data_IF_377661864036
#
_entry.id   IF_377661864036
#
_cell.length_a   1.000
_cell.length_b   1.000
_cell.length_c   1.000
_cell.angle_alpha   90.00
_cell.angle_beta   90.00
_cell.angle_gamma   90.00
#
_symmetry.space_group_name_H-M   'P 1'
#
loop_
_entity.id
_entity.type
_entity.pdbx_description
1 polymer ?
#
# COMPACT_ATOMS: atom_id res chain seq x y z
N UNK A 1 -17.87 11.33 -14.18
CA UNK A 1 -17.91 10.35 -14.92
C UNK A 1 -16.97 9.37 -15.11
N UNK A 2 -17.39 8.11 -14.81
CA UNK A 2 -16.20 7.03 -15.19
C UNK A 2 -15.64 6.88 -15.99
N UNK A 3 -13.98 7.41 -15.77
CA UNK A 3 -12.90 6.98 -16.83
C UNK A 3 -12.59 5.46 -17.32
N UNK A 4 -13.47 4.99 -18.09
CA UNK A 4 -14.21 3.13 -18.54
C UNK A 4 -13.64 2.86 -19.17
N UNK A 5 -12.05 3.21 -19.29
CA UNK A 5 -11.04 2.68 -20.16
C UNK A 5 -10.42 1.65 -19.39
N UNK A 6 -10.53 2.06 -17.70
CA UNK A 6 -9.69 1.01 -17.20
C UNK A 6 -10.75 -0.51 -16.05
N UNK A 7 -11.78 -0.43 -16.61
CA UNK A 7 -13.21 -1.34 -16.40
C UNK A 7 -13.16 -2.12 -17.46
N UNK A 8 -13.28 -2.89 -17.71
CA UNK A 8 -13.83 -3.58 -18.76
C UNK A 8 -15.64 -4.65 -18.65
N UNK A 9 -15.97 -3.36 -18.96
CA UNK A 9 -17.58 -4.14 -19.43
C UNK A 9 -18.04 -5.12 -19.98
N UNK A 10 -17.16 -5.74 -21.16
CA UNK A 10 -16.98 -6.93 -21.73
C UNK A 10 -17.04 -8.23 -20.80
N UNK A 11 -15.48 -8.10 -19.89
CA UNK A 11 -15.47 -9.13 -19.38
C UNK A 11 -16.31 -9.32 -18.15
N UNK A 12 -16.65 -8.53 -17.46
CA UNK A 12 -17.83 -8.37 -16.30
C UNK A 12 -19.17 -8.84 -16.82
N UNK A 13 -19.43 -8.21 -18.28
CA UNK A 13 -20.87 -8.71 -18.40
C UNK A 13 -20.74 -10.27 -18.85
N UNK A 14 -19.63 -10.75 -19.34
CA UNK A 14 -19.21 -12.25 -19.79
C UNK A 14 -19.56 -13.12 -18.93
N UNK A 15 -19.04 -12.78 -17.74
CA UNK A 15 -18.51 -13.54 -16.95
C UNK A 15 -20.19 -13.18 -15.55
N UNK A 16 -20.81 -12.06 -15.65
CA UNK A 16 -22.21 -12.29 -14.84
C UNK A 16 -23.04 -13.02 -15.74
N UNK A 17 -22.94 -13.06 -17.00
CA UNK A 17 -23.81 -13.94 -18.27
C UNK A 17 -23.58 -15.42 -17.73
N UNK A 18 -22.32 -16.06 -17.54
CA UNK A 18 -21.89 -17.03 -17.06
C UNK A 18 -22.29 -17.52 -15.64
N UNK A 19 -22.27 -17.03 -14.72
CA UNK A 19 -22.61 -17.07 -13.44
C UNK A 19 -24.05 -17.24 -13.57
N UNK A 20 -24.95 -16.72 -13.91
CA UNK A 20 -26.26 -16.61 -14.23
C UNK A 20 -26.62 -18.23 -14.81
N UNK A 21 -25.88 -18.25 -15.99
CA UNK A 21 -26.34 -20.00 -16.68
C UNK A 21 -26.10 -20.96 -16.01
N UNK A 22 -24.37 -20.75 -15.37
CA UNK A 22 -24.11 -21.58 -14.53
C UNK A 22 -25.47 -22.40 -13.31
N UNK A 23 -25.46 -21.18 -13.08
CA UNK A 23 -26.29 -21.31 -12.14
C UNK A 23 -28.17 -22.12 -12.49
N UNK A 24 -28.40 -21.78 -13.32
CA UNK A 24 -29.94 -21.98 -14.00
C UNK A 24 -29.48 -23.72 -14.30
N UNK A 25 -28.03 -24.00 -15.03
CA UNK A 25 -28.27 -25.52 -15.38
C UNK A 25 -27.98 -26.59 -14.32
N UNK A 26 -26.91 -25.90 -13.23
CA UNK A 26 -26.64 -26.80 -12.25
C UNK A 26 -28.12 -27.07 -11.48
N UNK A 27 -28.82 -26.11 -10.93
CA UNK A 27 -30.03 -25.96 -10.55
C UNK A 27 -30.85 -27.26 -11.39
N UNK A 28 -31.41 -27.01 -12.68
CA UNK A 28 -31.86 -27.52 -13.27
C UNK A 28 -31.47 -29.34 -13.73
N UNK A 29 -30.08 -29.29 -13.29
CA UNK A 29 -29.45 -30.96 -13.09
C UNK A 29 -29.56 -31.38 -11.82
N UNK A 30 -29.68 -30.45 -11.24
CA UNK A 30 -29.80 -31.47 -9.72
C UNK A 30 -31.20 -31.51 -9.37
N UNK A 31 -32.31 -30.87 -9.86
CA UNK A 31 -32.92 -31.21 -9.77
C UNK A 31 -34.08 -32.22 -10.64
N UNK A 32 -33.84 -32.54 -11.68
CA UNK A 32 -34.12 -33.45 -12.52
C UNK A 32 -33.30 -34.86 -12.06
N UNK A 33 -32.17 -34.75 -11.78
CA UNK A 33 -31.43 -36.20 -11.23
C UNK A 33 -31.83 -36.65 -9.98
N UNK A 34 -32.13 -35.29 -8.95
CA UNK A 34 -32.68 -36.00 -7.48
C UNK A 34 -34.10 -36.87 -7.56
N UNK A 35 -34.92 -35.68 -8.71
CA UNK A 35 -36.72 -36.69 -8.67
C UNK A 35 -36.24 -38.04 -9.39
N UNK A 36 -35.46 -38.42 -10.41
CA UNK A 36 -34.88 -39.59 -10.73
C UNK A 36 -34.15 -40.75 -10.39
N UNK A 37 -33.55 -40.34 -9.00
CA UNK A 37 -33.31 -40.64 -7.97
C UNK A 37 -33.70 -41.23 -6.67
N UNK A 38 -35.15 -40.35 -6.41
CA UNK A 38 -36.06 -40.78 -5.45
C UNK A 38 -37.04 -41.60 -5.98
N UNK A 39 -37.48 -41.81 -7.45
CA UNK A 39 -37.75 -42.63 -8.53
C UNK A 39 -37.10 -44.39 -8.12
N UNK A 40 -35.80 -44.23 -8.44
CA UNK A 40 -35.05 -45.34 -8.48
C UNK A 40 -35.24 -45.90 -7.10
N UNK A 41 -34.63 -44.95 -5.95
CA UNK A 41 -35.18 -45.15 -4.53
C UNK A 41 -36.11 -46.50 -4.24
N UNK A 42 -37.64 -45.84 -4.85
CA UNK A 42 -38.81 -46.78 -4.62
C UNK A 42 -38.43 -48.23 -5.36
N UNK A 43 -38.23 -48.20 -6.41
CA UNK A 43 -37.86 -49.30 -7.50
C UNK A 43 -37.16 -49.80 -6.63
N UNK A 44 -36.01 -49.65 -6.37
CA UNK A 44 -34.94 -50.52 -5.48
C UNK A 44 -35.69 -51.54 -4.63
N UNK A 45 -36.63 -51.29 -3.61
CA UNK A 45 -37.42 -52.04 -2.79
C UNK A 45 -38.06 -53.25 -3.61
N UNK A 46 -38.73 -53.32 -5.42
CA UNK A 46 -38.52 -54.65 -5.82
C UNK A 46 -37.34 -55.18 -6.55
N UNK A 47 -37.02 -54.90 -7.17
CA UNK A 47 -35.88 -55.10 -8.05
C UNK A 47 -34.41 -55.14 -7.45
N UNK A 48 -34.26 -54.60 -6.45
CA UNK A 48 -33.06 -54.80 -5.43
C UNK A 48 -31.74 -54.52 -5.66
N UNK A 49 -30.52 -54.96 -6.30
CA UNK A 49 -29.56 -54.22 -6.26
C UNK A 49 -29.00 -54.00 -7.91
N UNK A 50 -30.45 -54.20 -8.76
CA UNK A 50 -30.04 -54.04 -9.81
C UNK A 50 -30.03 -52.14 -10.20
N UNK A 51 -30.67 -51.76 -9.40
CA UNK A 51 -30.48 -50.38 -9.41
C UNK A 51 -29.31 -49.44 -8.76
N UNK A 52 -28.23 -50.32 -8.19
CA UNK A 52 -27.32 -49.80 -8.01
C UNK A 52 -26.54 -48.70 -8.90
N UNK A 53 -26.08 -49.54 -9.89
CA UNK A 53 -25.40 -49.03 -11.25
C UNK A 53 -26.20 -47.56 -11.84
N UNK A 54 -27.80 -46.91 -11.82
CA UNK A 54 -28.09 -45.71 -12.53
C UNK A 54 -28.38 -45.13 -11.19
N UNK A 55 -28.49 -45.41 -9.95
CA UNK A 55 -28.39 -44.60 -8.89
C UNK A 55 -26.96 -43.70 -8.75
N UNK A 56 -25.79 -44.60 -8.78
CA UNK A 56 -24.59 -44.14 -9.00
C UNK A 56 -24.44 -43.03 -10.41
N UNK A 57 -24.87 -43.43 -11.46
CA UNK A 57 -24.89 -42.45 -12.48
C UNK A 57 -25.62 -41.08 -12.04
N UNK A 58 -26.60 -41.13 -11.41
CA UNK A 58 -27.41 -40.07 -10.59
C UNK A 58 -26.63 -38.84 -9.87
N UNK A 59 -25.76 -40.22 -8.76
CA UNK A 59 -25.39 -39.16 -8.03
C UNK A 59 -23.87 -38.60 -8.68
N UNK A 60 -23.62 -38.87 -9.73
CA UNK A 60 -22.20 -38.07 -10.72
C UNK A 60 -22.77 -37.03 -11.40
N UNK A 61 -24.18 -37.16 -11.81
CA UNK A 61 -24.75 -35.89 -12.13
C UNK A 61 -25.38 -34.68 -11.16
N UNK A 62 -25.71 -35.31 -10.15
CA UNK A 62 -25.52 -34.09 -8.73
C UNK A 62 -23.90 -33.99 -8.46
N UNK A 63 -22.84 -34.43 -8.79
CA UNK A 63 -21.93 -33.79 -7.89
C UNK A 63 -21.47 -32.27 -9.45
N UNK A 64 -21.79 -32.98 -10.00
CA UNK A 64 -21.72 -32.40 -11.67
C UNK A 64 -22.63 -30.85 -11.31
N UNK A 65 -23.34 -31.15 -10.97
CA UNK A 65 -24.55 -30.17 -10.87
C UNK A 65 -24.55 -28.81 -9.25
N UNK A 66 -23.71 -29.65 -8.63
CA UNK A 66 -23.58 -29.26 -7.30
C UNK A 66 -22.19 -28.31 -7.73
N UNK A 67 -21.30 -28.80 -8.51
CA UNK A 67 -19.73 -27.92 -9.15
C UNK A 67 -20.48 -26.58 -10.00
N UNK A 68 -21.34 -26.61 -10.88
CA UNK A 68 -21.91 -25.76 -11.56
C UNK A 68 -22.55 -24.49 -10.67
N UNK A 69 -23.40 -25.39 -9.79
CA UNK A 69 -23.82 -24.22 -8.76
C UNK A 69 -22.77 -23.07 -7.82
N UNK A 70 -21.58 -24.20 -7.40
CA UNK A 70 -20.71 -23.55 -6.73
C UNK A 70 -19.87 -22.84 -7.39
N UNK A 71 -19.48 -22.77 -8.90
CA UNK A 71 -18.63 -22.05 -9.84
C UNK A 71 -19.54 -20.58 -9.58
N UNK A 72 -21.01 -21.11 -10.71
CA UNK A 72 -21.63 -19.94 -10.87
C UNK A 72 -21.82 -18.92 -9.57
N UNK A 73 -22.26 -19.47 -7.91
CA UNK A 73 -22.12 -18.58 -7.28
C UNK A 73 -20.66 -17.93 -6.89
N UNK A 74 -19.90 -18.48 -6.91
CA UNK A 74 -18.56 -17.78 -7.01
C UNK A 74 -17.82 -16.39 -8.32
N UNK A 75 -18.83 -16.88 -9.26
CA UNK A 75 -18.55 -15.56 -10.13
C UNK A 75 -19.17 -15.01 -9.50
N UNK A 76 -20.90 -14.94 -9.79
CA UNK A 76 -21.87 -13.79 -9.09
C UNK A 76 -21.07 -12.96 -7.90
N UNK A 77 -20.48 -13.64 -6.90
CA UNK A 77 -20.06 -13.03 -5.57
C UNK A 77 -18.55 -12.11 -5.88
N UNK A 78 -17.86 -12.90 -7.00
CA UNK A 78 -16.50 -11.60 -7.77
C UNK A 78 -17.13 -10.46 -8.14
N UNK A 79 -18.49 -10.86 -8.75
CA UNK A 79 -18.74 -9.44 -9.49
C UNK A 79 -19.20 -8.56 -8.35
N UNK A 80 -20.15 -8.89 -7.73
CA UNK A 80 -20.07 -8.03 -6.64
C UNK A 80 -19.57 -7.43 -5.96
N UNK A 81 -18.32 -7.84 -5.47
CA UNK A 81 -17.10 -7.41 -4.80
C UNK A 81 -16.22 -6.82 -6.09
N UNK A 82 -16.34 -7.09 -7.23
CA UNK A 82 -15.69 -6.11 -8.02
C UNK A 82 -16.72 -4.64 -8.42
N UNK A 83 -18.18 -4.72 -8.07
CA UNK A 83 -18.78 -3.72 -8.23
C UNK A 83 -18.80 -2.54 -6.84
N UNK A 84 -18.38 -3.39 -5.56
CA UNK A 84 -18.28 -2.37 -4.07
C UNK A 84 -16.84 -1.31 -4.50
N UNK A 85 -15.67 -2.46 -5.03
CA UNK A 85 -14.54 -1.47 -5.21
C UNK A 85 -14.29 -1.03 -6.13
N UNK A 86 -14.88 -1.34 -7.45
CA UNK A 86 -15.40 0.11 -8.28
C UNK A 86 -16.20 1.72 -7.65
N UNK A 87 -16.71 1.21 -6.95
CA UNK A 87 -17.71 2.01 -6.04
C UNK A 87 -16.62 3.00 -4.94
N UNK A 88 -15.42 1.91 -4.17
CA UNK A 88 -14.58 2.52 -3.66
C UNK A 88 -14.02 3.37 -4.59
N UNK A 89 -13.05 2.94 -5.72
CA UNK A 89 -11.96 3.72 -6.15
C UNK A 89 -11.92 5.19 -7.25
N UNK A 90 -13.54 5.61 -6.34
CA UNK A 90 -14.38 6.70 -7.58
C UNK A 90 -12.99 8.03 -7.85
N UNK A 91 -12.69 7.34 -8.63
CA UNK A 91 -11.96 8.52 -9.67
C UNK A 91 -10.64 8.36 -9.15
N UNK A 92 -9.86 7.57 -8.46
CA UNK A 92 -8.52 7.69 -8.27
C UNK A 92 -7.44 7.11 -8.59
N UNK A 93 -6.34 7.41 -9.63
CA UNK A 93 -5.76 6.61 -10.02
C UNK A 93 -4.86 5.78 -9.44
N UNK A 94 -4.68 5.95 -8.14
CA UNK A 94 -3.64 5.27 -7.17
C UNK A 94 -4.76 4.87 -5.63
N UNK A 95 -4.85 3.83 -5.32
CA UNK A 95 -5.90 3.71 -4.51
C UNK A 95 -5.17 2.33 -3.31
N UNK A 96 -4.62 3.02 -2.28
CA UNK A 96 -4.17 1.76 -1.22
C UNK A 96 -5.47 1.04 -0.51
N UNK A 97 -4.79 -0.09 -0.37
CA UNK A 97 -5.61 -1.54 -0.33
C UNK A 97 -6.27 -1.38 0.85
N UNK A 98 -5.87 -0.66 1.93
CA UNK A 98 -6.38 -0.39 3.37
C UNK A 98 -7.65 0.00 3.28
N UNK A 99 -7.92 1.25 2.39
CA UNK A 99 -9.13 2.15 1.92
C UNK A 99 -10.09 0.41 1.58
N UNK A 100 -9.75 -0.09 0.53
CA UNK A 100 -11.11 -0.93 0.38
C UNK A 100 -10.82 -1.71 1.24
N UNK A 101 -9.75 -2.57 2.34
CA UNK A 101 -10.00 -3.14 3.58
C UNK A 101 -11.33 -2.71 4.49
N UNK A 102 -11.01 -1.81 4.92
CA UNK A 102 -12.04 -0.29 5.88
C UNK A 102 -13.79 -0.93 5.66
N UNK A 103 -13.52 -0.12 3.80
CA UNK A 103 -14.74 -0.33 3.40
C UNK A 103 -15.88 -1.69 3.03
N UNK A 104 -14.66 -2.58 3.29
CA UNK A 104 -15.53 -4.14 2.85
C UNK A 104 -15.17 -4.95 3.84
N UNK A 105 -14.43 -4.98 5.13
CA UNK A 105 -14.14 -5.26 6.10
C UNK A 105 -13.42 -6.90 5.70
N UNK A 106 -12.51 -7.00 4.79
CA UNK A 106 -11.91 -7.93 4.24
C UNK A 106 -10.24 -7.75 4.71
N UNK A 107 -9.58 -8.73 4.89
CA UNK A 107 -8.26 -8.71 5.12
C UNK A 107 -7.81 -8.05 3.83
N UNK A 108 -6.31 -7.57 3.93
CA UNK A 108 -5.38 -6.50 3.36
C UNK A 108 -5.26 -7.83 2.28
N UNK A 109 -4.76 -9.17 2.79
CA UNK A 109 -4.26 -9.63 1.59
C UNK A 109 -5.17 -10.69 1.43
N UNK A 110 -6.65 -10.93 1.45
CA UNK A 110 -7.85 -10.82 0.43
C UNK A 110 -7.93 -10.10 -0.22
N UNK A 111 -7.80 -8.41 -0.28
CA UNK A 111 -8.09 -7.82 -1.20
C UNK A 111 -7.31 -8.37 -2.22
N UNK A 112 -5.54 -8.24 -1.74
CA UNK A 112 -4.46 -8.35 -2.79
C UNK A 112 -4.73 -9.75 -3.76
N UNK A 113 -5.15 -10.89 -3.37
CA UNK A 113 -5.57 -11.73 -4.05
C UNK A 113 -6.63 -11.77 -5.02
N UNK A 114 -7.85 -11.14 -4.54
CA UNK A 114 -9.18 -10.94 -5.49
C UNK A 114 -9.18 -10.25 -6.21
N UNK A 115 -8.47 -8.64 -6.14
CA UNK A 115 -7.67 -7.59 -7.25
C UNK A 115 -7.12 -8.34 -7.76
N UNK A 116 -6.33 -9.43 -7.58
CA UNK A 116 -5.40 -9.79 -8.57
C UNK A 116 -5.99 -10.96 -9.34
N UNK A 117 -6.83 -11.32 -9.17
CA UNK A 117 -7.44 -12.55 -9.82
C UNK A 117 -8.70 -11.73 -10.65
N UNK A 118 -9.12 -10.76 -10.67
CA UNK A 118 -9.90 -9.50 -11.25
C UNK A 118 -9.20 -9.44 -12.46
N UNK A 119 -7.71 -8.83 -11.87
CA UNK A 119 -6.38 -8.34 -13.28
C UNK A 119 -6.62 -9.60 -14.33
N UNK A 120 -6.09 -11.05 -13.62
CA UNK A 120 -6.02 -11.78 -14.60
C UNK A 120 -7.00 -12.38 -15.16
N UNK A 121 -8.82 -11.84 -14.76
CA UNK A 121 -9.43 -11.99 -15.72
C UNK A 121 -10.40 -10.87 -16.55
N UNK A 122 -9.21 -10.04 -16.90
CA UNK A 122 -9.27 -8.22 -17.54
C UNK A 122 -10.98 -7.80 -16.98
N UNK A 123 -10.86 -7.72 -15.61
CA UNK A 123 -12.05 -6.98 -14.99
C UNK A 123 -11.56 -5.58 -15.01
N UNK A 124 -10.44 -5.50 -14.12
CA UNK A 124 -9.52 -4.13 -14.25
C UNK A 124 -8.66 -4.54 -15.52
N UNK A 125 -8.54 -3.46 -16.43
CA UNK A 125 -7.64 -3.21 -17.61
C UNK A 125 -6.57 -2.01 -17.03
N UNK A 126 -5.83 -1.94 -17.68
CA UNK A 126 -4.16 -1.22 -17.54
C UNK A 126 -4.29 -1.02 -15.43
N UNK A 127 -4.16 -2.07 -14.98
CA UNK A 127 -4.57 -1.93 -13.61
C UNK A 127 -3.05 -3.00 -13.14
N UNK A 128 -2.17 -2.60 -12.09
CA UNK A 128 -1.23 -3.53 -11.56
C UNK A 128 -1.44 -3.19 -10.12
N UNK A 129 -1.08 -4.16 -8.87
CA UNK A 129 -0.95 -3.83 -7.87
C UNK A 129 0.77 -3.54 -7.20
N UNK A 130 0.59 -2.48 -6.82
CA UNK A 130 2.03 -2.27 -6.09
C UNK A 130 1.94 -3.23 -5.14
N UNK A 131 2.95 -4.14 -4.37
CA UNK A 131 3.36 -5.11 -3.74
C UNK A 131 3.81 -3.81 -2.16
N UNK A 132 5.30 -3.27 -2.90
CA UNK A 132 5.96 -2.75 -2.02
C UNK A 132 4.84 -1.37 -1.24
N UNK A 133 4.12 -1.06 -1.67
CA UNK A 133 3.85 0.20 -0.96
C UNK A 133 1.81 -0.13 -0.91
N UNK A 134 1.49 -1.43 -0.55
CA UNK A 134 -0.09 -2.37 -1.12
C UNK A 134 -0.48 -1.23 -1.33
N UNK A 135 -0.69 -0.98 -2.80
CA UNK A 135 -1.57 -0.28 -3.68
C UNK A 135 -2.04 -0.67 -4.90
N UNK A 136 -3.32 -0.28 -5.25
CA UNK A 136 -3.63 -0.43 -6.92
C UNK A 136 -3.42 0.58 -7.50
N UNK A 137 -3.23 0.60 -8.38
CA UNK A 137 -2.73 1.49 -9.74
C UNK A 137 -3.44 1.38 -10.78
N UNK A 138 -3.80 2.52 -11.65
CA UNK A 138 -4.93 2.62 -12.58
C UNK A 138 -4.19 3.25 -13.75
N UNK A 139 -3.62 2.85 -14.69
CA UNK A 139 -2.64 2.99 -15.85
C UNK A 139 -3.63 3.48 -16.97
N UNK A 140 -3.86 4.63 -17.42
CA UNK A 140 -4.14 4.67 -18.65
C UNK A 140 -3.42 4.95 -19.95
N UNK A 141 -3.90 5.03 -21.56
CA UNK A 141 -2.82 4.90 -22.38
C UNK A 141 -2.11 6.54 -22.29
N UNK A 142 -2.12 7.46 -22.03
CA UNK A 142 -2.19 8.76 -21.52
C UNK A 142 -1.07 8.96 -20.40
N UNK A 143 -1.24 7.78 -19.20
CA UNK A 143 -0.74 7.89 -18.26
C UNK A 143 1.06 6.86 -18.29
N UNK A 144 1.63 7.92 -19.16
CA UNK A 144 3.23 6.98 -18.24
C UNK A 144 3.06 6.88 -17.15
N UNK A 145 3.02 5.96 -16.31
CA UNK A 145 3.45 5.58 -14.80
C UNK A 145 4.51 6.27 -15.16
N UNK A 146 4.81 7.33 -14.22
CA UNK A 146 5.96 8.32 -13.83
C UNK A 146 6.64 6.85 -13.82
N UNK A 147 7.83 6.48 -14.53
CA UNK A 147 8.54 5.18 -14.78
C UNK A 147 9.12 5.32 -13.32
N UNK A 148 8.70 4.81 -12.12
CA UNK A 148 9.71 4.74 -11.21
C UNK A 148 10.65 3.41 -11.57
N UNK A 149 11.52 3.82 -12.56
CA UNK A 149 12.67 4.14 -12.81
C UNK A 149 13.16 4.29 -10.97
N UNK A 150 13.16 3.02 -10.51
CA UNK A 150 14.65 2.29 -9.69
C UNK A 150 15.87 3.79 -10.36
N UNK A 151 15.50 5.21 -10.60
CA UNK A 151 16.84 5.68 -9.61
C UNK A 151 16.20 5.46 -8.27
N UNK A 152 16.76 4.34 -7.96
CA UNK A 152 17.88 4.25 -6.68
C UNK A 152 18.66 5.40 -7.57
N UNK A 153 18.60 6.56 -6.87
CA UNK A 153 19.86 7.42 -6.95
C UNK A 153 21.00 6.34 -6.14
N UNK A 154 21.76 5.63 -6.89
CA UNK A 154 23.25 5.43 -6.90
C UNK A 154 23.88 6.93 -6.95
N UNK A 155 24.06 7.32 -5.10
CA UNK A 155 24.61 8.25 -5.16
C UNK A 155 26.07 7.28 -5.70
N UNK A 156 26.95 7.89 -6.92
CA UNK A 156 28.11 7.19 -7.07
C UNK A 156 28.72 6.87 -6.10
N UNK A 157 29.10 5.88 -5.32
CA UNK A 157 30.18 5.56 -3.91
C UNK A 157 31.27 6.46 -5.04
N UNK A 158 32.18 7.09 -4.53
CA UNK A 158 33.45 7.52 -4.89
C UNK A 158 33.96 6.82 -3.79
N UNK A 159 34.51 5.22 -4.61
CA UNK A 159 35.31 4.03 -4.09
C UNK A 159 36.99 5.49 -3.33
N UNK A 160 36.71 5.70 -1.92
CA UNK A 160 38.05 6.09 -1.33
C UNK A 160 37.96 5.07 -0.46
N UNK A 161 38.89 4.23 -0.59
CA UNK A 161 39.45 3.02 0.03
C UNK A 161 40.03 3.63 1.41
N UNK A 162 39.25 3.21 2.32
CA UNK A 162 40.14 2.85 3.96
C UNK A 162 39.03 2.28 4.75
N UNK A 163 39.16 1.14 5.48
CA UNK A 163 38.30 0.73 6.36
C UNK A 163 38.12 1.66 7.62
N UNK A 164 37.21 2.69 7.32
CA UNK A 164 37.07 3.81 8.20
C UNK A 164 35.91 3.67 8.57
N UNK A 165 35.02 3.17 10.22
CA UNK A 165 33.94 3.34 10.52
C UNK A 165 32.73 2.96 9.65
N UNK A 166 31.93 1.98 9.79
CA UNK A 166 30.59 1.81 9.37
C UNK A 166 29.59 3.20 9.46
N UNK A 167 29.79 3.72 10.59
CA UNK A 167 29.21 5.12 11.05
C UNK A 167 29.48 6.20 10.10
N UNK A 168 30.59 6.22 9.38
CA UNK A 168 31.19 7.14 8.18
C UNK A 168 31.03 7.02 7.24
N UNK A 169 30.34 5.90 6.47
CA UNK A 169 29.92 5.61 5.74
C UNK A 169 28.57 5.89 5.77
N UNK A 170 27.36 5.66 6.68
CA UNK A 170 26.33 5.99 6.60
C UNK A 170 25.92 7.37 6.69
N UNK A 171 26.87 8.28 7.49
CA UNK A 171 26.68 9.38 7.57
C UNK A 171 26.77 10.41 6.36
N UNK A 172 27.78 9.57 5.46
CA UNK A 172 28.22 10.55 4.25
C UNK A 172 27.07 10.23 3.18
N UNK A 173 26.44 8.90 3.22
CA UNK A 173 25.71 8.82 2.41
C UNK A 173 24.00 9.77 2.68
N UNK A 174 23.97 9.79 4.26
CA UNK A 174 23.27 10.89 4.49
C UNK A 174 23.25 12.38 4.04
N UNK A 175 24.46 12.73 3.86
CA UNK A 175 25.03 14.21 3.23
C UNK A 175 24.58 13.96 2.34
N UNK A 176 25.00 12.99 1.32
CA UNK A 176 24.96 13.12 -0.37
C UNK A 176 23.10 13.25 0.04
N UNK A 177 22.54 12.50 -0.05
CA UNK A 177 20.93 13.31 0.27
C UNK A 177 20.45 14.26 0.38
N UNK A 178 20.89 15.03 1.24
CA UNK A 178 21.01 16.39 1.70
C UNK A 178 21.09 17.26 0.96
N UNK A 179 22.36 17.28 -0.22
CA UNK A 179 23.24 17.78 -1.11
C UNK A 179 21.70 17.87 -2.10
N UNK A 180 21.06 16.91 -2.68
CA UNK A 180 20.39 16.72 -3.64
C UNK A 180 19.01 17.15 -3.46
N UNK A 181 18.51 17.23 -2.23
CA UNK A 181 17.33 17.86 -1.33
C UNK A 181 17.63 19.75 -1.53
N UNK A 182 19.17 19.57 -1.30
CA UNK A 182 19.33 21.53 -1.72
C UNK A 182 19.14 21.58 -3.42
N UNK A 183 19.80 20.54 -4.29
CA UNK A 183 19.41 21.09 -5.62
C UNK A 183 18.26 20.76 -6.15
N UNK A 184 17.48 19.89 -5.59
CA UNK A 184 15.83 19.83 -5.76
C UNK A 184 15.27 21.42 -5.63
N UNK A 185 15.40 21.87 -4.33
CA UNK A 185 14.96 23.07 -3.88
C UNK A 185 15.77 24.48 -4.94
N UNK A 186 16.72 24.23 -5.70
CA UNK A 186 17.21 25.06 -6.59
C UNK A 186 16.18 25.37 -8.06
N UNK A 187 15.63 23.69 -8.29
CA UNK A 187 15.61 23.70 -9.39
C UNK A 187 13.60 24.00 -9.03
N UNK A 188 12.68 23.67 -8.14
CA UNK A 188 11.45 23.99 -7.79
C UNK A 188 11.07 25.28 -7.85
N UNK A 189 10.31 26.11 -8.36
CA UNK A 189 9.44 27.41 -8.41
C UNK A 189 8.61 27.47 -7.28
N UNK A 190 7.83 27.15 -7.30
CA UNK A 190 6.99 27.25 -6.25
C UNK A 190 7.57 27.54 -4.55
N UNK A 191 7.01 29.00 -4.13
CA UNK A 191 7.66 29.37 -3.30
C UNK A 191 7.30 28.51 -1.86
N UNK A 192 5.94 28.21 -1.77
CA UNK A 192 5.80 27.45 -0.42
C UNK A 192 6.24 26.23 -0.30
N UNK A 193 6.25 25.27 -1.90
CA UNK A 193 7.22 24.32 -1.53
C UNK A 193 8.85 24.49 -1.17
N UNK A 194 9.32 25.28 -1.94
CA UNK A 194 10.50 25.75 -1.12
C UNK A 194 11.03 25.93 0.33
N UNK A 195 9.84 26.82 0.91
CA UNK A 195 9.74 26.67 2.56
C UNK A 195 10.05 25.35 3.33
N UNK A 196 9.30 24.45 2.72
CA UNK A 196 9.15 23.33 2.83
C UNK A 196 10.54 22.56 3.19
N UNK A 197 10.99 22.43 1.82
CA UNK A 197 12.20 21.97 1.69
C UNK A 197 13.27 22.74 2.52
N UNK A 198 13.69 23.22 2.41
CA UNK A 198 14.03 24.37 3.57
C UNK A 198 14.13 23.48 4.92
N UNK A 199 13.31 23.32 5.80
CA UNK A 199 12.46 22.90 6.70
C UNK A 199 12.89 21.38 6.68
N UNK A 200 12.89 20.77 5.84
CA UNK A 200 13.41 19.48 5.90
C UNK A 200 15.20 19.39 5.83
N UNK A 201 15.62 20.01 4.75
CA UNK A 201 17.12 20.11 5.22
C UNK A 201 17.59 20.71 6.48
N UNK A 202 16.90 21.90 7.20
CA UNK A 202 17.14 21.92 8.57
C UNK A 202 16.98 20.72 9.27
N UNK A 203 15.99 20.88 9.24
CA UNK A 203 15.47 19.09 10.79
C UNK A 203 16.43 17.79 10.54
N UNK A 204 16.77 18.09 8.82
CA UNK A 204 17.88 16.68 8.36
C UNK A 204 19.41 16.72 8.86
N UNK A 205 19.62 17.69 8.80
CA UNK A 205 20.77 18.49 9.48
C UNK A 205 21.26 17.96 10.91
N UNK A 206 19.92 18.66 11.75
CA UNK A 206 20.42 17.99 12.70
C UNK A 206 19.99 17.04 13.27
N UNK A 207 19.36 15.97 12.71
CA UNK A 207 19.25 14.77 12.72
C UNK A 207 20.70 14.28 12.68
N UNK A 208 21.79 14.25 11.94
CA UNK A 208 22.78 13.92 11.23
C UNK A 208 23.96 14.70 12.29
N UNK A 209 23.61 15.77 12.96
CA UNK A 209 24.35 16.80 13.60
C UNK A 209 24.33 15.74 15.26
N UNK A 210 23.22 15.28 15.75
CA UNK A 210 23.12 15.04 16.88
C UNK A 210 23.62 13.06 16.65
N UNK A 211 23.43 12.29 15.47
CA UNK A 211 24.30 11.11 15.12
C UNK A 211 25.63 10.68 15.11
N UNK A 212 25.74 12.33 14.57
CA UNK A 212 27.80 12.52 14.54
C UNK A 212 28.23 12.72 16.08
N UNK A 213 27.49 13.65 16.60
CA UNK A 213 27.66 13.66 18.41
C UNK A 213 27.50 12.50 18.40
N UNK A 214 26.73 11.75 19.00
CA UNK A 214 26.64 10.18 19.25
C UNK A 214 26.22 9.18 18.18
N UNK A 215 27.24 8.82 17.88
CA UNK A 215 27.25 7.19 16.74
C UNK A 215 26.25 6.19 17.51
N UNK A 216 25.79 5.92 18.34
CA UNK A 216 24.85 5.02 19.09
C UNK A 216 23.73 5.35 18.62
N UNK A 217 23.44 6.15 18.01
CA UNK A 217 21.76 6.63 17.93
C UNK A 217 21.56 6.18 15.82
N UNK A 218 23.12 5.61 15.47
CA UNK A 218 22.97 5.50 14.31
C UNK A 218 21.80 4.66 13.89
N UNK A 219 21.79 3.68 14.76
CA UNK A 219 20.70 2.55 14.53
C UNK A 219 19.32 2.67 14.72
N UNK A 220 18.78 4.00 15.59
CA UNK A 220 17.55 4.56 15.42
C UNK A 220 17.40 5.84 13.99
N UNK A 221 18.23 5.94 13.59
CA UNK A 221 17.68 6.82 11.95
C UNK A 221 17.87 5.37 10.80
N UNK A 222 17.97 4.53 10.95
CA UNK A 222 18.12 3.87 10.01
C UNK A 222 17.01 3.49 8.99
N UNK A 223 15.83 3.25 9.84
CA UNK A 223 14.73 3.82 8.89
C UNK A 223 14.50 5.15 7.91
N UNK A 224 15.17 5.96 8.83
CA UNK A 224 15.13 7.50 8.39
C UNK A 224 15.81 7.30 7.18
N UNK A 225 16.75 6.62 6.89
CA UNK A 225 18.53 6.98 6.03
C UNK A 225 17.95 5.83 4.63
N UNK A 226 17.12 4.53 5.02
CA UNK A 226 17.14 3.62 4.25
C UNK A 226 15.89 3.95 3.22
N UNK A 227 14.74 4.47 4.06
CA UNK A 227 13.43 4.97 3.56
C UNK A 227 12.24 6.15 3.28
N UNK A 228 12.57 6.85 4.20
CA UNK A 228 12.45 8.38 4.45
C UNK A 228 12.77 9.60 3.59
N UNK A 229 14.58 9.94 3.90
CA UNK A 229 15.03 10.23 3.21
C UNK A 229 15.15 10.39 1.46
N UNK A 230 15.37 8.68 1.46
CA UNK A 230 15.07 8.97 -0.44
C UNK A 230 13.59 8.99 -1.08
N UNK A 231 12.82 8.47 0.07
CA UNK A 231 11.32 8.81 -0.48
C UNK A 231 10.91 10.09 -0.39
N UNK A 232 11.40 11.44 0.48
CA UNK A 232 11.53 12.66 0.58
C UNK A 232 12.10 13.20 -0.73
N UNK A 233 12.96 13.14 -1.27
CA UNK A 233 13.89 13.42 -2.34
C UNK A 233 13.30 13.05 -3.57
N UNK A 234 12.84 11.75 -3.93
CA UNK A 234 11.90 11.08 -5.43
C UNK A 234 10.27 12.37 -5.49
N UNK A 235 9.88 12.49 -4.03
CA UNK A 235 8.86 13.30 -4.07
C UNK A 235 9.51 14.67 -4.77
N UNK A 236 10.78 15.65 -4.08
CA UNK A 236 10.55 16.46 -4.61
C UNK A 236 11.22 16.83 -5.80
N UNK A 237 11.74 15.65 -6.33
CA UNK A 237 11.90 15.56 -8.06
C UNK A 237 11.00 14.96 -8.93
N UNK A 238 9.84 14.76 -8.05
CA UNK A 238 8.94 14.26 -8.88
C UNK A 238 7.82 15.24 -9.23
N UNK A 239 7.59 16.03 -7.83
CA UNK A 239 7.10 17.69 -8.26
C UNK A 239 7.81 18.87 -8.96
N UNK A 240 8.66 19.10 -9.19
CA UNK A 240 9.66 19.57 -10.08
C UNK A 240 9.10 19.15 -11.96
N UNK A 241 9.63 17.61 -11.70
CA UNK A 241 8.86 17.27 -13.63
C UNK A 241 7.45 17.95 -13.31
N UNK A 242 6.68 17.39 -12.64
CA UNK A 242 5.44 17.83 -12.64
C UNK A 242 4.73 19.40 -12.94
N UNK A 243 5.71 20.71 -12.11
CA UNK A 243 6.12 21.96 -12.25
C UNK A 243 6.85 22.40 -13.93
N UNK A 244 7.52 21.69 -14.67
CA UNK A 244 8.41 21.78 -15.60
C UNK A 244 7.19 21.47 -16.45
N UNK A 245 6.83 20.71 -16.61
CA UNK A 245 5.76 19.94 -17.46
C UNK A 245 4.54 21.23 -17.65
N UNK A 246 4.12 22.46 -17.33
CA UNK A 246 3.61 23.94 -17.23
C UNK A 246 2.57 23.63 -18.05
N UNK A 247 1.54 21.73 -17.98
CA UNK A 247 -0.21 22.04 -18.66
C UNK A 247 -0.71 22.17 -17.90
N UNK A 248 -1.43 23.13 -17.51
CA UNK A 248 -2.73 23.64 -16.86
C UNK A 248 -3.53 22.24 -16.49
N UNK A 249 -3.59 21.40 -17.00
CA UNK A 249 -4.52 20.43 -16.26
C UNK A 249 -5.00 20.10 -15.01
N UNK A 250 -6.36 20.16 -14.13
CA UNK A 250 -6.58 20.06 -13.06
C UNK A 250 -6.13 19.05 -12.26
N UNK A 251 -5.77 17.52 -13.15
CA UNK A 251 -5.26 16.48 -12.48
C UNK A 251 -3.79 17.04 -11.97
N UNK A 252 -3.05 17.54 -12.63
CA UNK A 252 -1.69 17.78 -12.28
C UNK A 252 -1.70 18.95 -11.06
N UNK A 253 -2.20 19.92 -11.20
CA UNK A 253 -2.57 20.65 -9.71
C UNK A 253 -2.75 20.29 -8.48
N UNK A 254 -3.80 19.05 -9.17
CA UNK A 254 -4.18 18.40 -7.67
C UNK A 254 -3.18 17.43 -7.17
N UNK A 255 -2.12 17.16 -8.19
CA UNK A 255 -1.00 16.21 -7.24
C UNK A 255 -0.06 16.87 -7.13
N UNK A 256 0.36 18.33 -7.91
CA UNK A 256 0.95 19.08 -7.14
C UNK A 256 0.87 19.16 -5.70
N UNK A 257 -0.48 19.59 -5.47
CA UNK A 257 -1.00 20.64 -4.56
C UNK A 257 -1.10 19.05 -2.86
N UNK A 258 -1.09 17.55 -3.44
CA UNK A 258 -1.44 16.62 -2.99
C UNK A 258 0.52 16.17 -2.15
N UNK A 259 1.12 16.50 -3.42
CA UNK A 259 3.15 16.77 -2.76
C UNK A 259 3.12 17.54 -1.96
N UNK A 260 2.67 18.53 -1.53
CA UNK A 260 2.96 19.70 -1.29
C UNK A 260 2.17 19.26 0.53
N UNK A 261 1.08 19.18 0.57
CA UNK A 261 0.86 18.65 1.50
C UNK A 261 1.51 17.57 2.59
N UNK A 262 1.74 16.27 1.38
CA UNK A 262 2.47 14.76 1.88
C UNK A 262 4.00 16.02 2.73
N UNK A 263 4.73 17.02 1.80
CA UNK A 263 5.40 17.08 2.46
C UNK A 263 5.24 18.43 3.70
N UNK A 264 4.38 18.70 3.74
CA UNK A 264 3.47 19.15 5.56
C UNK A 264 4.04 17.90 6.63
N UNK A 265 3.41 17.14 5.68
CA UNK A 265 3.39 15.54 6.68
C UNK A 265 4.90 15.22 7.28
N UNK A 266 5.35 15.06 5.95
CA UNK A 266 7.06 14.60 6.54
C UNK A 266 8.15 15.38 7.38
N UNK A 267 7.60 17.05 7.07
CA UNK A 267 8.36 18.21 8.12
C UNK A 267 8.05 17.67 9.58
N UNK A 268 6.73 17.30 9.81
CA UNK A 268 6.45 17.55 11.00
C UNK A 268 6.79 15.71 11.51
N UNK A 269 7.11 14.62 10.76
CA UNK A 269 7.63 13.29 11.21
C UNK A 269 9.06 13.30 11.07
N UNK A 270 10.02 14.41 10.20
CA UNK A 270 11.52 14.54 10.48
C UNK A 270 11.62 14.88 12.07
N UNK A 271 10.60 16.34 12.27
CA UNK A 271 10.73 17.14 13.57
C UNK A 271 10.74 15.88 14.77
N UNK A 272 9.91 14.91 14.39
CA UNK A 272 9.33 13.87 15.57
C UNK A 272 10.49 12.93 15.54
N UNK A 273 10.90 12.63 14.52
CA UNK A 273 12.22 11.78 14.47
C UNK A 273 13.47 12.08 15.72
N UNK A 274 13.78 13.69 14.85
CA UNK A 274 14.46 14.51 15.81
C UNK A 274 14.45 14.47 17.36
N UNK A 275 12.95 14.89 17.70
CA UNK A 275 12.82 14.65 19.21
C UNK A 275 13.09 13.27 19.84
N UNK A 276 12.73 11.86 18.85
CA UNK A 276 12.67 11.00 19.41
C UNK A 276 14.34 10.55 19.75
N UNK A 277 15.38 11.59 19.05
CA UNK A 277 17.16 11.31 19.17
C UNK A 277 17.36 11.41 20.77
N UNK A 278 16.38 12.77 21.48
CA UNK A 278 16.50 13.06 22.01
C UNK A 278 15.79 12.63 23.46
N UNK A 279 14.93 11.69 23.92
CA UNK A 279 13.85 10.99 24.35
C UNK A 279 14.78 10.41 25.84
N UNK A 280 15.66 9.33 24.84
CA UNK A 280 16.61 8.71 25.84
C UNK A 280 17.41 9.55 27.05
N UNK A 281 17.99 11.03 26.22
CA UNK A 281 18.67 11.73 27.50
C UNK A 281 18.31 12.59 27.94
N UNK A 282 16.62 13.02 27.61
CA UNK A 282 15.56 13.86 28.55
C UNK A 282 15.38 13.09 29.90
N UNK A 283 14.79 11.13 29.26
CA UNK A 283 14.92 10.76 30.95
C UNK A 283 15.88 10.76 31.66
N UNK A 284 17.39 10.71 31.38
CA UNK A 284 18.07 10.43 32.31
C UNK A 284 18.69 12.07 32.73
N UNK A 285 18.55 12.85 31.69
CA UNK A 285 18.59 14.25 32.58
C UNK A 285 17.40 14.13 33.73
N UNK A 286 16.60 13.92 33.65
CA UNK A 286 15.26 14.25 34.58
C UNK A 286 15.02 13.27 35.63
N UNK A 287 15.96 12.19 35.38
CA UNK A 287 16.10 10.81 36.65
C UNK A 287 17.74 11.40 37.27
N UNK A 288 18.39 12.39 36.56
CA UNK A 288 19.82 13.30 37.39
C UNK A 288 19.02 14.87 38.63
N UNK A 289 18.35 15.01 37.61
CA UNK A 289 18.09 15.77 38.37
C UNK A 289 16.70 15.52 39.48
N UNK A 290 15.93 14.40 39.63
CA UNK A 290 14.99 13.64 40.44
C UNK A 290 16.58 13.20 41.44
N UNK A 291 17.25 12.74 41.34
CA UNK A 291 18.89 12.30 42.61
C UNK A 291 19.09 13.84 42.51
N UNK A 292 19.62 14.74 42.14
CA UNK A 292 20.29 15.97 42.81
C UNK A 292 18.80 16.79 43.32
N UNK A 293 17.67 16.57 42.78
CA UNK A 293 16.84 17.46 44.04
C UNK A 293 17.04 16.41 45.36
N UNK A 294 16.52 15.21 44.94
CA UNK A 294 16.53 14.49 46.22
C UNK A 294 17.86 14.66 47.54
N UNK A 295 19.32 14.54 46.49
CA UNK A 295 20.15 14.79 47.51
C UNK A 295 20.28 16.13 48.37
N UNK A 296 19.85 17.32 47.54
CA UNK A 296 19.90 19.14 48.23
C UNK A 296 18.69 18.75 49.09
N UNK A 297 17.65 18.02 49.03
CA UNK A 297 16.67 17.68 50.38
C UNK A 297 17.26 17.34 51.09
N UNK A 298 17.68 16.00 50.90
CA UNK A 298 18.61 15.33 52.09
C UNK A 298 19.60 16.27 53.01
N UNK A 299 20.35 16.91 52.16
CA UNK A 299 21.23 18.26 52.66
C UNK A 299 20.55 19.10 53.17
N UNK A 300 19.58 19.11 53.54
CA UNK A 300 18.66 20.75 54.02
C UNK A 300 19.11 21.79 53.08
N UNK A 301 19.41 21.54 51.72
CA UNK A 301 19.61 22.64 51.15
C UNK A 301 18.81 23.60 50.05
N UNK A 302 17.56 22.57 49.84
CA UNK A 302 16.55 23.40 49.60
C UNK A 302 15.12 22.60 50.26
N UNK A 303 13.74 23.05 50.22
CA UNK A 303 12.81 23.14 51.43
C UNK A 303 11.54 22.51 50.27
N UNK A 304 11.98 21.67 49.39
CA UNK A 304 10.87 20.47 48.72
C UNK A 304 10.77 20.35 47.53
N UNK A 305 10.35 19.66 46.37
CA UNK A 305 10.20 19.85 45.01
C UNK A 305 9.14 20.94 44.00
N UNK A 306 10.66 21.78 42.90
CA UNK A 306 9.40 22.36 42.69
C UNK A 306 8.31 21.72 41.46
#
# INVERSE_FOLDING_TARGET
MYKSENFSKKSVLINSFLSKFLKIIGWGLVSLFTLSALVLSTISIIIGWAVILPIQVCAVFLIIGGVCIFKGKRLGDQISRYKKYCTIINNRNIIPVELIAENTSKSLNFIIKDVQKMIDKNYFINTYIDKRNNQIVLTNEDFVPTRYEDVAYEVKEEEKTDEDNEVDTIINKGMNYLTHIKEANKNIKSESMCDKIVQVEDVTSKIFDVVKHDPSKLTQIQKFMDYYLPTTLKLLNSYHTLEEQGIDRENITTTMESIENTMNTIVVAFENQLDYLFEDEAIDISTDITVLENMLVQEGLTSGKF
#
